data_IF_587776209519
#
_entry.id   IF_587776209519
#
_cell.length_a   1.000
_cell.length_b   1.000
_cell.length_c   1.000
_cell.angle_alpha   90.00
_cell.angle_beta   90.00
_cell.angle_gamma   90.00
#
_symmetry.space_group_name_H-M   'P 1'
#
loop_
_entity.id
_entity.type
_entity.pdbx_description
1 polymer ?
#
# COMPACT_ATOMS: atom_id res chain seq x y z
N UNK A 1 10.99 2.12 13.45
CA UNK A 1 9.86 1.05 13.24
C UNK A 1 9.31 2.08 12.03
N UNK A 2 9.62 1.57 10.63
CA UNK A 2 8.68 2.17 9.81
C UNK A 2 7.14 1.72 9.93
N UNK A 3 6.29 2.85 9.34
CA UNK A 3 5.10 2.59 9.78
C UNK A 3 4.37 1.89 8.13
N UNK A 4 4.10 0.70 8.50
CA UNK A 4 3.16 0.35 7.25
C UNK A 4 1.87 0.37 7.05
N UNK A 5 1.99 1.05 5.52
CA UNK A 5 0.61 1.49 5.38
C UNK A 5 -0.41 0.76 4.77
N UNK A 6 0.01 -0.49 3.87
CA UNK A 6 -0.60 -1.48 3.29
C UNK A 6 -0.12 -2.82 3.89
N UNK A 7 -0.95 -3.56 4.75
CA UNK A 7 -0.53 -4.65 5.27
C UNK A 7 -1.29 -5.80 4.30
N UNK A 8 -1.47 -5.49 3.12
CA UNK A 8 -1.85 -6.49 2.26
C UNK A 8 -0.24 -6.76 1.71
N UNK A 9 0.38 -6.15 1.28
CA UNK A 9 1.68 -6.05 0.56
C UNK A 9 2.66 -5.36 1.24
N UNK A 10 2.82 -4.99 2.06
CA UNK A 10 4.16 -4.73 2.77
C UNK A 10 4.54 -3.56 3.11
N UNK A 11 3.65 -2.75 1.99
CA UNK A 11 4.35 -1.22 1.55
C UNK A 11 4.19 -0.26 2.73
N UNK A 12 4.98 0.57 3.52
CA UNK A 12 5.64 1.17 4.58
C UNK A 12 5.27 2.69 3.72
N UNK A 13 5.11 3.26 4.58
CA UNK A 13 4.70 5.23 4.11
C UNK A 13 6.17 5.52 3.94
N UNK A 14 7.53 4.86 4.20
CA UNK A 14 8.77 5.38 3.55
C UNK A 14 9.11 4.99 2.06
N UNK A 15 8.42 3.41 1.95
CA UNK A 15 8.41 3.17 0.51
C UNK A 15 7.30 4.01 -0.60
N UNK A 16 6.63 4.62 -0.13
CA UNK A 16 5.50 5.39 -0.81
C UNK A 16 6.33 6.44 -0.73
N UNK A 17 6.62 7.35 -0.32
CA UNK A 17 7.32 8.75 -0.10
C UNK A 17 8.70 8.57 -0.99
N UNK A 18 9.51 7.19 -0.95
CA UNK A 18 10.58 6.93 -1.94
C UNK A 18 10.27 6.95 -3.64
N UNK A 19 8.85 6.19 -3.71
CA UNK A 19 8.35 5.87 -4.62
C UNK A 19 8.03 7.31 -5.60
N UNK A 20 7.41 8.28 -4.62
CA UNK A 20 7.14 9.61 -5.42
C UNK A 20 8.28 10.03 -6.00
N UNK A 21 9.45 10.13 -4.98
CA UNK A 21 10.68 11.09 -4.94
C UNK A 21 10.92 10.68 -6.59
N UNK A 22 10.83 9.29 -6.84
CA UNK A 22 11.63 8.44 -7.97
C UNK A 22 10.46 8.98 -9.19
N UNK A 23 9.79 8.64 -9.09
CA UNK A 23 8.44 9.01 -10.60
C UNK A 23 8.04 10.00 -10.40
N UNK A 24 7.67 10.66 -9.10
CA UNK A 24 7.08 12.25 -9.49
C UNK A 24 5.65 11.81 -9.14
N UNK A 25 5.15 10.23 -8.91
CA UNK A 25 4.12 9.69 -8.39
C UNK A 25 4.00 8.74 -7.88
N UNK A 26 3.01 8.60 -7.09
CA UNK A 26 3.05 6.93 -6.11
C UNK A 26 2.17 5.92 -6.91
N UNK A 27 3.58 5.48 -7.85
CA UNK A 27 3.10 3.57 -8.64
C UNK A 27 2.75 2.59 -7.43
N UNK A 28 3.22 3.19 -6.37
CA UNK A 28 2.46 2.20 -5.47
C UNK A 28 1.29 2.12 -4.71
N UNK A 29 0.69 3.56 -5.09
CA UNK A 29 -0.36 3.65 -4.77
C UNK A 29 -1.14 3.30 -5.36
N UNK A 30 -0.91 3.34 -6.77
CA UNK A 30 -1.97 2.87 -8.34
C UNK A 30 -1.78 1.64 -8.05
N UNK A 31 -0.80 0.62 -7.78
CA UNK A 31 -0.84 -0.36 -7.43
C UNK A 31 -1.70 -1.53 -6.68
N UNK A 32 -1.93 -0.70 -5.40
CA UNK A 32 -2.40 -0.94 -4.13
C UNK A 32 -3.83 -0.88 -4.73
N UNK A 33 -4.39 0.60 -5.53
CA UNK A 33 -6.02 0.56 -5.97
C UNK A 33 -6.12 -0.42 -6.61
N UNK A 34 -5.77 -0.63 -7.87
CA UNK A 34 -5.92 -1.42 -8.41
C UNK A 34 -5.80 -3.11 -7.96
N UNK A 35 -5.12 -3.50 -7.08
CA UNK A 35 -5.13 -4.79 -6.60
C UNK A 35 -6.52 -4.79 -5.75
N UNK A 36 -6.95 -3.83 -5.04
CA UNK A 36 -7.73 -3.11 -4.36
C UNK A 36 -9.42 -3.75 -4.99
N UNK A 37 -9.05 -3.24 -6.39
CA UNK A 37 -10.53 -2.95 -7.21
C UNK A 37 -11.20 -4.44 -8.01
N UNK A 38 -9.18 -4.93 -8.00
CA UNK A 38 -9.47 -6.12 -8.53
C UNK A 38 -9.92 -7.51 -7.30
N UNK A 39 -10.40 -7.14 -6.37
CA UNK A 39 -10.78 -7.92 -4.95
C UNK A 39 -9.59 -8.81 -4.22
N UNK A 40 -8.06 -8.24 -4.75
CA UNK A 40 -6.78 -9.51 -4.37
C UNK A 40 -6.76 -9.20 -3.07
N UNK A 41 -7.45 -7.85 -2.50
CA UNK A 41 -6.81 -6.99 -0.65
C UNK A 41 -7.58 -8.22 0.29
N UNK A 42 -7.19 -8.50 1.09
CA UNK A 42 -7.24 -9.20 2.54
C UNK A 42 -7.38 -8.33 3.65
N UNK A 43 -7.67 -6.49 3.38
CA UNK A 43 -7.83 -5.77 4.49
C UNK A 43 -8.15 -6.37 5.56
N UNK A 44 -9.94 -6.73 5.57
CA UNK A 44 -10.31 -7.67 6.93
C UNK A 44 -9.40 -8.23 7.81
N UNK A 45 -8.78 -9.06 7.37
CA UNK A 45 -7.86 -10.40 7.84
C UNK A 45 -6.28 -9.90 8.15
N UNK A 46 -5.66 -8.81 7.33
CA UNK A 46 -4.55 -8.40 7.40
C UNK A 46 -4.14 -7.50 8.02
N UNK A 47 -5.33 -6.29 7.96
CA UNK A 47 -5.28 -4.79 8.74
C UNK A 47 -5.58 -4.83 9.97
N UNK A 48 -4.88 -5.00 10.51
CA UNK A 48 -5.43 -3.91 12.21
C UNK A 48 -6.70 -3.11 12.07
N UNK A 49 -6.70 -2.61 11.30
CA UNK A 49 -7.95 -1.27 11.77
C UNK A 49 -9.00 -2.04 10.59
N UNK A 50 -8.55 -3.34 10.27
CA UNK A 50 -9.48 -4.16 9.59
C UNK A 50 -10.15 -3.68 8.09
N UNK A 51 -9.82 -2.47 7.78
CA UNK A 51 -9.98 -1.45 6.70
C UNK A 51 -8.84 -0.63 6.03
#
# INVERSE_FOLDING_TARGET
>A
MERIVCHCFGYSKADIERDVKRHGRSTIAELIEAEARAGNCRCAERNPGGT
#
